data_IF_375859147292
#
_entry.id   IF_375859147292
#
_cell.length_a   1.000
_cell.length_b   1.000
_cell.length_c   1.000
_cell.angle_alpha   90.00
_cell.angle_beta   90.00
_cell.angle_gamma   90.00
#
_symmetry.space_group_name_H-M   'P 1'
#
loop_
_entity.id
_entity.type
_entity.pdbx_description
1 polymer ?
#
# COMPACT_ATOMS: atom_id res chain seq x y z
N UNK A 1 -2.96 14.96 -1.40
CA UNK A 1 -2.18 15.78 -0.49
C UNK A 1 -3.33 14.96 0.98
N UNK A 2 -2.48 14.08 1.12
CA UNK A 2 -2.65 13.44 2.73
C UNK A 2 -1.51 13.39 3.59
N UNK A 3 -0.86 13.98 3.51
CA UNK A 3 0.12 14.32 4.25
C UNK A 3 0.03 15.49 5.51
N UNK A 4 -1.24 15.49 5.99
CA UNK A 4 -1.96 16.92 6.49
C UNK A 4 -2.57 16.67 7.70
N UNK A 5 -3.33 15.65 7.97
CA UNK A 5 -4.32 14.90 8.69
C UNK A 5 -4.31 13.76 9.51
N UNK A 6 -2.80 13.27 9.93
CA UNK A 6 -3.08 12.15 10.67
C UNK A 6 -1.62 12.13 11.77
N UNK A 7 -1.93 12.14 13.09
CA UNK A 7 -1.41 12.12 14.20
C UNK A 7 0.17 11.59 13.67
N UNK A 8 1.46 12.25 14.19
CA UNK A 8 2.65 11.23 14.04
C UNK A 8 2.84 9.96 14.80
N UNK A 9 1.97 10.18 15.82
CA UNK A 9 1.73 8.55 16.20
C UNK A 9 1.28 7.67 15.69
N UNK A 10 0.90 7.99 14.76
CA UNK A 10 -0.15 6.92 13.99
C UNK A 10 -0.30 7.17 12.27
N UNK A 11 0.96 7.91 12.21
CA UNK A 11 1.29 8.14 10.68
C UNK A 11 1.85 6.69 10.06
N UNK A 12 1.66 5.70 9.93
CA UNK A 12 2.85 4.54 9.76
C UNK A 12 2.38 4.95 7.92
N UNK A 13 2.55 6.27 6.78
CA UNK A 13 3.01 6.46 6.14
C UNK A 13 4.34 5.85 5.60
N UNK A 14 4.58 4.72 4.91
CA UNK A 14 5.43 4.24 4.03
C UNK A 14 5.53 5.47 3.49
N UNK A 15 7.03 6.14 3.67
CA UNK A 15 7.09 7.25 2.73
C UNK A 15 8.00 6.26 1.65
N UNK A 16 7.88 7.23 0.27
CA UNK A 16 8.60 6.87 -0.95
C UNK A 16 9.82 6.01 -0.61
N UNK A 17 10.94 6.52 -0.35
CA UNK A 17 12.17 5.83 0.57
C UNK A 17 11.74 3.94 0.74
N UNK A 18 10.83 4.03 1.41
CA UNK A 18 10.31 2.63 1.90
C UNK A 18 9.69 1.81 0.89
N UNK A 19 9.25 2.53 -0.50
CA UNK A 19 8.75 1.80 -1.44
C UNK A 19 9.79 1.44 -2.85
N UNK A 20 10.70 2.13 -2.09
CA UNK A 20 11.46 1.74 -3.11
C UNK A 20 13.13 0.10 -2.83
N UNK A 21 12.58 0.05 -1.68
CA UNK A 21 13.44 -1.14 -1.46
C UNK A 21 13.09 -2.62 -1.81
N UNK A 22 14.14 -3.24 -2.13
CA UNK A 22 14.25 -4.78 -3.03
C UNK A 22 13.02 -5.13 -2.37
N UNK A 23 13.03 -5.25 -1.06
CA UNK A 23 11.93 -6.71 0.10
C UNK A 23 10.57 -6.04 -0.16
N UNK A 24 10.34 -4.99 -1.11
CA UNK A 24 9.22 -4.03 -1.54
C UNK A 24 8.65 -4.13 -3.10
N UNK A 25 7.54 -5.10 -2.57
CA UNK A 25 6.41 -5.10 -4.17
C UNK A 25 5.24 -4.30 -4.07
N UNK A 26 5.25 -3.73 -4.94
CA UNK A 26 4.07 -2.86 -5.48
C UNK A 26 3.03 -3.36 -6.53
N UNK A 27 1.94 -3.49 -6.14
CA UNK A 27 1.11 -4.14 -7.03
C UNK A 27 -0.25 -2.81 -7.48
N UNK A 28 -0.48 -2.65 -8.50
CA UNK A 28 -1.61 -2.12 -9.16
C UNK A 28 -3.28 -3.30 -9.02
N UNK A 29 -4.32 -2.85 -8.29
CA UNK A 29 -5.31 -3.36 -8.64
C UNK A 29 -5.83 -2.97 -10.17
N UNK A 30 -6.57 -3.74 -10.68
CA UNK A 30 -7.38 -3.46 -11.79
C UNK A 30 -8.75 -4.37 -12.14
N UNK A 31 -9.61 -3.90 -12.65
CA UNK A 31 -10.85 -4.53 -13.03
C UNK A 31 -10.85 -4.10 -14.58
N UNK A 32 -10.53 -4.85 -15.51
CA UNK A 32 -10.39 -4.61 -16.84
C UNK A 32 -9.33 -3.55 -17.36
N UNK A 33 -9.95 -2.74 -17.61
CA UNK A 33 -9.14 -1.42 -18.23
C UNK A 33 -9.00 -0.67 -16.99
N UNK A 34 -10.19 -0.60 -15.74
CA UNK A 34 -10.24 0.50 -14.89
C UNK A 34 -8.94 -0.15 -13.48
N UNK A 35 -8.21 1.05 -13.36
CA UNK A 35 -7.42 1.24 -12.24
C UNK A 35 -8.23 1.30 -10.58
N UNK A 36 -8.54 0.29 -10.19
CA UNK A 36 -9.29 -0.13 -8.58
C UNK A 36 -8.43 -0.25 -7.73
N UNK A 37 -7.36 -0.14 -7.49
CA UNK A 37 -6.75 -0.19 -6.45
C UNK A 37 -4.89 -0.06 -6.22
N UNK A 38 -4.62 0.44 -5.11
CA UNK A 38 -2.97 -0.44 -5.49
C UNK A 38 -2.65 -0.64 -4.30
N UNK A 39 -1.50 -1.79 -3.92
CA UNK A 39 -1.30 -2.35 -2.37
C UNK A 39 0.58 -2.14 -2.81
N UNK A 40 0.76 -2.59 -1.50
CA UNK A 40 2.77 -2.38 -1.42
C UNK A 40 2.62 -3.95 -0.27
N UNK A 41 3.37 -4.86 -0.52
CA UNK A 41 3.32 -5.82 0.67
C UNK A 41 5.32 -6.02 0.99
N UNK A 42 6.02 -6.17 2.06
CA UNK A 42 7.12 -6.34 2.05
C UNK A 42 7.17 -7.91 2.29
N UNK A 43 8.02 -8.45 1.82
CA UNK A 43 8.03 -9.48 1.90
C UNK A 43 9.44 -9.55 3.46
N UNK A 44 9.23 -10.61 4.43
CA UNK A 44 9.63 -10.84 5.77
C UNK A 44 10.65 -11.62 5.43
N UNK A 45 11.48 -11.39 6.25
CA UNK A 45 13.09 -12.84 5.94
C UNK A 45 12.84 -14.45 6.04
N UNK A 46 11.27 -14.17 6.55
CA UNK A 46 10.76 -16.51 6.13
C UNK A 46 10.89 -16.70 4.86
N UNK A 47 10.72 -15.70 4.11
CA UNK A 47 10.43 -15.90 2.39
C UNK A 47 8.92 -16.60 2.23
N UNK A 48 8.22 -16.65 3.38
CA UNK A 48 6.57 -17.47 3.33
C UNK A 48 5.57 -16.13 3.86
N UNK A 49 6.12 -15.24 4.50
CA UNK A 49 5.08 -14.34 4.79
C UNK A 49 5.59 -12.64 4.35
N UNK A 50 4.81 -12.16 4.28
CA UNK A 50 4.50 -10.41 4.38
C UNK A 50 3.97 -9.74 4.84
N UNK A 51 4.24 -8.25 4.64
CA UNK A 51 3.53 -7.35 5.54
C UNK A 51 2.91 -6.41 4.79
N UNK A 52 1.64 -5.97 4.67
CA UNK A 52 0.97 -5.32 3.96
C UNK A 52 1.24 -3.96 4.35
N UNK A 53 1.88 -2.86 3.56
CA UNK A 53 2.73 -1.35 4.14
C UNK A 53 1.86 -0.66 3.74
N UNK A 54 0.91 -0.74 2.82
CA UNK A 54 -0.31 0.06 2.35
C UNK A 54 -1.16 -0.41 1.17
N UNK A 55 -2.79 -0.08 1.38
CA UNK A 55 -3.75 -0.49 0.19
C UNK A 55 -4.60 0.64 0.52
N UNK A 56 -4.92 1.15 -0.85
CA UNK A 56 -5.65 1.90 -1.49
C UNK A 56 -6.67 1.45 -2.70
N UNK A 57 -7.64 1.03 -2.50
CA UNK A 57 -9.10 0.83 -3.43
C UNK A 57 -10.06 2.40 -3.39
N UNK A 58 -10.19 2.43 -4.39
CA UNK A 58 -11.23 3.36 -5.09
C UNK A 58 -12.34 3.29 -4.19
N UNK A 59 -12.57 4.78 -3.39
CA UNK A 59 -13.72 4.58 -3.17
C UNK A 59 -14.75 4.45 -3.35
N UNK A 60 -15.31 4.48 -4.41
CA UNK A 60 -16.15 3.85 -5.37
C UNK A 60 -16.48 2.41 -5.27
N UNK A 61 -15.33 1.35 -4.74
CA UNK A 61 -15.64 -0.12 -4.91
C UNK A 61 -14.99 -0.55 -3.39
N UNK A 62 -14.96 0.38 -2.05
CA UNK A 62 -14.89 0.17 -0.60
C UNK A 62 -16.30 -0.46 -0.60
N UNK A 63 -16.14 -1.51 0.35
CA UNK A 63 -16.92 -1.92 1.44
C UNK A 63 -18.36 -2.77 0.44
N UNK A 64 -18.46 -3.49 -0.47
CA UNK A 64 -19.06 -4.29 -1.66
C UNK A 64 -19.83 -5.56 -0.34
#
# INVERSE_FOLDING_TARGET
LMLETSPPESSHALRIDGLKRPEVTVWEMRQGEMLVGCGALKALSDGKSGEIKSMHTVAQLRGG
#
